data_IF_823255500274
#
_entry.id   IF_823255500274
#
_cell.length_a   1.000
_cell.length_b   1.000
_cell.length_c   1.000
_cell.angle_alpha   90.00
_cell.angle_beta   90.00
_cell.angle_gamma   90.00
#
_symmetry.space_group_name_H-M   'P 1'
#
loop_
_entity.id
_entity.type
_entity.pdbx_description
1 polymer ?
#
# COMPACT_ATOMS: atom_id res chain seq x y z
N UNK A 1 24.88 -3.97 -25.25
CA UNK A 1 24.61 -2.63 -24.66
C UNK A 1 22.90 -2.59 -23.89
N UNK A 2 23.15 -2.00 -22.67
CA UNK A 2 21.81 -2.07 -22.27
C UNK A 2 21.57 -0.73 -22.48
N UNK A 3 20.14 -0.53 -23.28
CA UNK A 3 19.00 0.41 -23.72
C UNK A 3 18.69 1.09 -22.64
N UNK A 4 19.36 2.12 -22.28
CA UNK A 4 18.95 3.02 -21.07
C UNK A 4 18.01 3.85 -21.51
N UNK A 5 16.56 3.10 -20.59
CA UNK A 5 15.46 3.78 -21.33
C UNK A 5 15.44 4.99 -20.54
N UNK A 6 14.84 6.51 -20.93
CA UNK A 6 14.68 7.77 -20.49
C UNK A 6 14.00 7.75 -19.35
N UNK A 7 14.63 7.94 -17.97
CA UNK A 7 13.65 8.48 -16.93
C UNK A 7 12.19 8.38 -16.38
N UNK A 8 11.71 9.73 -17.64
CA UNK A 8 10.06 9.65 -17.65
C UNK A 8 9.63 8.96 -18.43
N UNK A 9 9.71 8.08 -19.27
CA UNK A 9 9.43 6.55 -19.17
C UNK A 9 9.05 5.42 -18.09
N UNK A 10 10.35 5.51 -17.25
CA UNK A 10 9.98 4.33 -16.14
C UNK A 10 8.85 5.11 -15.09
N UNK A 11 9.02 6.72 -14.75
CA UNK A 11 8.20 7.36 -13.73
C UNK A 11 6.56 7.03 -14.35
N UNK A 12 6.47 7.19 -15.63
CA UNK A 12 4.93 6.69 -16.36
C UNK A 12 4.17 5.40 -16.00
N UNK A 13 5.12 4.40 -16.34
CA UNK A 13 4.72 3.02 -15.86
C UNK A 13 4.76 2.52 -13.98
N UNK A 14 5.40 3.65 -13.32
CA UNK A 14 5.61 3.43 -11.44
C UNK A 14 4.11 4.04 -11.40
N UNK A 15 3.36 4.27 -12.13
CA UNK A 15 1.86 5.30 -11.66
C UNK A 15 0.84 3.97 -11.85
N UNK A 16 0.95 2.71 -12.54
CA UNK A 16 0.46 2.05 -13.55
C UNK A 16 -0.23 0.72 -12.24
N UNK A 17 -0.70 0.14 -12.94
CA UNK A 17 -1.16 -1.15 -12.91
C UNK A 17 -0.34 -2.18 -12.34
N UNK A 18 0.97 -2.02 -13.03
CA UNK A 18 2.46 -3.17 -12.53
C UNK A 18 2.48 -2.58 -11.51
N UNK A 19 2.40 -1.36 -10.74
CA UNK A 19 2.97 -1.08 -9.40
C UNK A 19 2.05 -1.77 -7.98
N UNK A 20 0.40 -1.80 -8.83
CA UNK A 20 -0.33 -2.62 -7.93
C UNK A 20 -0.02 -4.22 -7.63
N UNK A 21 0.65 -4.47 -9.50
CA UNK A 21 0.32 -5.87 -8.79
C UNK A 21 1.67 -6.56 -8.26
N UNK A 22 2.70 -5.63 -8.69
CA UNK A 22 4.21 -5.89 -7.73
C UNK A 22 3.85 -5.81 -6.36
N UNK A 23 3.09 -5.04 -5.70
CA UNK A 23 2.97 -4.81 -4.45
C UNK A 23 1.80 -5.68 -3.86
N UNK A 24 0.80 -6.53 -4.49
CA UNK A 24 0.01 -7.59 -4.04
C UNK A 24 1.46 -8.86 -3.70
N UNK A 25 2.21 -8.95 -5.04
CA UNK A 25 3.07 -10.10 -4.99
C UNK A 25 3.83 -10.15 -4.14
N UNK A 26 4.15 -8.51 -3.63
CA UNK A 26 5.10 -8.72 -2.54
C UNK A 26 4.54 -9.15 -1.29
N UNK A 27 3.39 -8.31 -1.01
CA UNK A 27 2.10 -8.64 0.17
C UNK A 27 1.56 -10.21 0.57
N UNK A 28 1.68 -11.32 -0.85
CA UNK A 28 1.80 -12.38 -0.50
C UNK A 28 2.69 -13.29 -0.63
N UNK A 29 3.93 -12.82 -1.44
CA UNK A 29 5.06 -14.06 -0.97
C UNK A 29 4.83 -14.76 -2.46
N UNK A 30 4.30 -14.48 -3.27
CA UNK A 30 3.99 -15.52 -4.12
C UNK A 30 2.57 -14.81 -5.42
N UNK A 31 3.25 -15.55 -6.77
CA UNK A 31 2.59 -14.85 -7.79
C UNK A 31 1.01 -15.73 -8.11
N UNK A 32 1.15 -16.68 -7.51
CA UNK A 32 -0.28 -17.69 -7.66
C UNK A 32 -0.90 -17.14 -6.37
N UNK A 33 -1.16 -17.11 -5.11
CA UNK A 33 -1.48 -16.45 -4.44
C UNK A 33 -2.22 -14.93 -5.30
N UNK A 34 -0.85 -14.01 -5.37
CA UNK A 34 -1.11 -12.54 -5.79
C UNK A 34 -2.43 -12.80 -6.56
N UNK A 35 -2.22 -13.61 -7.98
CA UNK A 35 -2.93 -13.40 -8.85
C UNK A 35 -4.60 -13.79 -8.22
N UNK A 36 -4.87 -15.18 -7.35
CA UNK A 36 -6.19 -15.14 -6.80
C UNK A 36 -6.60 -13.91 -6.19
N UNK A 37 -6.21 -13.31 -5.85
CA UNK A 37 -6.39 -11.93 -4.75
C UNK A 37 -6.54 -10.90 -5.69
N UNK A 38 -5.97 -10.59 -6.76
CA UNK A 38 -6.31 -10.18 -7.68
C UNK A 38 -7.21 -10.10 -8.95
N UNK A 39 -7.48 -11.30 -8.86
CA UNK A 39 -8.74 -11.88 -10.17
C UNK A 39 -8.17 -11.92 -11.57
N UNK A 40 -6.72 -12.21 -11.73
CA UNK A 40 -5.86 -12.04 -12.69
C UNK A 40 -5.19 -13.48 -13.28
N UNK A 41 -5.05 -13.49 -14.56
CA UNK A 41 -3.76 -14.72 -14.51
C UNK A 41 -2.91 -14.87 -14.23
N UNK A 42 -2.07 -15.72 -13.95
CA UNK A 42 -0.56 -16.09 -13.39
C UNK A 42 0.14 -15.65 -14.06
N UNK A 43 -0.17 -15.95 -15.38
CA UNK A 43 0.73 -16.15 -16.58
C UNK A 43 0.92 -14.00 -16.94
N UNK A 44 -0.33 -13.66 -16.47
CA UNK A 44 -0.09 -11.99 -17.05
C UNK A 44 0.20 -11.13 -16.11
N UNK A 45 0.38 -11.78 -14.32
CA UNK A 45 1.22 -10.84 -13.78
C UNK A 45 2.44 -11.38 -13.46
N UNK A 46 3.10 -12.77 -13.81
CA UNK A 46 4.06 -12.91 -14.17
C UNK A 46 4.60 -12.23 -15.21
N UNK A 47 4.11 -12.18 -16.21
CA UNK A 47 4.76 -10.86 -17.59
C UNK A 47 4.42 -9.47 -16.98
N UNK A 48 4.09 -8.97 -15.79
CA UNK A 48 3.77 -7.61 -15.90
C UNK A 48 5.24 -7.53 -14.42
N UNK A 49 5.06 -7.89 -13.73
CA UNK A 49 6.51 -8.45 -13.10
C UNK A 49 7.70 -8.13 -13.97
N UNK A 50 7.96 -9.40 -14.91
CA UNK A 50 9.18 -9.53 -16.05
C UNK A 50 9.12 -7.74 -16.90
N UNK A 51 8.38 -7.57 -16.96
CA UNK A 51 8.45 -6.31 -17.53
C UNK A 51 9.08 -4.71 -17.24
N UNK A 52 8.81 -4.81 -15.53
CA UNK A 52 8.85 -4.29 -14.62
C UNK A 52 10.00 -3.85 -14.20
N UNK A 53 11.04 -5.27 -13.98
CA UNK A 53 12.41 -5.97 -13.40
C UNK A 53 13.35 -5.08 -15.06
N UNK A 54 12.54 -5.91 -16.24
CA UNK A 54 13.42 -5.44 -17.72
C UNK A 54 13.34 -3.84 -18.02
N UNK A 55 12.11 -2.95 -17.27
CA UNK A 55 12.58 -1.60 -17.21
C UNK A 55 13.37 -0.99 -16.60
N UNK A 56 13.56 -1.90 -14.96
CA UNK A 56 14.49 -1.10 -14.45
C UNK A 56 15.86 -1.71 -13.97
N UNK A 57 16.09 -2.62 -15.15
CA UNK A 57 17.33 -3.19 -15.54
C UNK A 57 17.98 -3.94 -14.05
N UNK A 58 16.79 -4.24 -13.28
CA UNK A 58 17.54 -5.22 -11.97
C UNK A 58 15.90 -6.12 -11.42
N UNK A 59 16.43 -7.10 -10.93
CA UNK A 59 15.25 -7.75 -10.48
C UNK A 59 14.93 -7.45 -9.07
N UNK A 60 13.76 -7.42 -9.12
CA UNK A 60 12.64 -6.87 -8.10
C UNK A 60 12.66 -8.17 -7.02
N UNK A 61 12.71 -9.00 -7.66
CA UNK A 61 12.31 -10.27 -6.44
C UNK A 61 13.36 -11.17 -6.79
N UNK A 62 13.74 -12.26 -5.02
CA UNK A 62 14.65 -12.84 -5.43
C UNK A 62 13.42 -13.99 -4.73
N UNK A 63 14.14 -15.39 -5.70
CA UNK A 63 13.50 -17.07 -5.28
C UNK A 63 13.72 -17.79 -4.01
N UNK A 64 13.13 -17.91 -3.13
CA UNK A 64 13.47 -18.61 -2.08
C UNK A 64 12.76 -19.87 -1.87
N UNK A 65 13.30 -20.67 -1.24
CA UNK A 65 12.46 -22.13 -1.39
C UNK A 65 11.26 -21.94 -0.71
N UNK A 66 10.83 -20.96 -0.10
CA UNK A 66 9.32 -20.74 0.30
C UNK A 66 8.32 -19.46 -0.52
N UNK A 67 8.91 -19.29 -1.43
CA UNK A 67 8.40 -18.53 -2.31
C UNK A 67 9.36 -17.39 -2.41
N UNK A 68 8.34 -15.89 -3.12
CA UNK A 68 9.46 -14.47 -3.28
C UNK A 68 9.38 -13.65 -2.35
N UNK A 69 10.78 -13.19 -2.41
CA UNK A 69 10.73 -12.02 -1.42
C UNK A 69 11.54 -11.30 -1.95
N UNK A 70 11.08 -9.84 -1.84
CA UNK A 70 11.32 -8.61 -2.27
C UNK A 70 12.97 -8.50 -2.15
N UNK A 71 13.82 -8.10 -3.40
CA UNK A 71 15.33 -7.77 -3.39
C UNK A 71 15.25 -6.43 -2.82
N UNK A 72 16.72 -5.96 -2.59
CA UNK A 72 16.56 -4.22 -2.21
C UNK A 72 15.97 -3.08 -2.26
N UNK A 73 15.86 -3.46 -4.12
CA UNK A 73 15.73 -2.67 -5.19
C UNK A 73 13.85 -2.41 -5.24
N UNK A 74 13.30 -4.52 -4.86
CA UNK A 74 11.89 -4.50 -4.25
C UNK A 74 11.82 -3.88 -3.22
N UNK A 75 12.43 -3.58 -2.52
CA UNK A 75 11.85 -2.86 -0.81
C UNK A 75 11.43 -1.37 -1.47
N UNK A 76 12.75 -1.01 -2.31
CA UNK A 76 12.46 0.26 -2.49
C UNK A 76 11.24 0.90 -3.14
N UNK A 77 10.78 -0.11 -4.17
CA UNK A 77 9.82 -0.16 -5.02
C UNK A 77 8.42 -0.01 -4.41
N UNK A 78 8.54 -0.95 -3.58
CA UNK A 78 7.69 -1.58 -2.17
C UNK A 78 7.02 -0.17 -1.42
N UNK A 79 7.77 0.13 -0.90
CA UNK A 79 7.98 1.69 0.24
C UNK A 79 7.17 2.80 -1.01
N UNK A 80 7.29 3.07 -2.03
CA UNK A 80 7.29 4.29 -3.32
C UNK A 80 5.47 3.58 -3.66
N UNK A 81 5.36 2.28 -3.87
CA UNK A 81 3.95 2.30 -3.91
C UNK A 81 3.09 2.09 -2.94
N UNK A 82 3.72 1.51 -1.61
CA UNK A 82 2.82 1.89 -0.48
C UNK A 82 1.97 4.05 -0.46
N UNK A 83 3.50 4.29 -0.79
CA UNK A 83 3.27 5.82 -0.26
C UNK A 83 2.64 6.61 -1.52
N UNK A 84 2.94 5.74 -2.45
CA UNK A 84 1.81 5.97 -4.20
C UNK A 84 0.43 6.02 -3.47
N UNK A 85 0.02 4.74 -3.29
CA UNK A 85 -1.39 4.56 -2.77
C UNK A 85 -1.93 5.55 -1.92
N UNK A 86 -1.59 5.48 -0.99
CA UNK A 86 -1.81 5.93 0.56
C UNK A 86 -2.21 8.05 -0.21
N UNK A 87 -0.97 8.23 -0.87
CA UNK A 87 -1.55 9.60 -1.29
C UNK A 87 -2.93 9.55 -2.51
N UNK A 88 -3.14 8.47 -3.18
CA UNK A 88 -3.97 8.42 -3.69
C UNK A 88 -5.48 8.52 -3.17
N UNK A 89 -5.09 7.59 -2.19
CA UNK A 89 -6.59 7.60 -1.26
C UNK A 89 -6.66 8.66 -0.21
N UNK A 90 -5.60 9.38 0.05
CA UNK A 90 -5.80 10.78 0.70
C UNK A 90 -6.19 12.23 -0.65
N UNK A 91 -6.08 12.03 -1.53
CA UNK A 91 -6.67 12.64 -2.97
C UNK A 91 -8.20 12.97 -2.47
N UNK A 92 -8.77 11.23 -3.08
CA UNK A 92 -9.90 10.84 -3.47
C UNK A 92 -10.72 11.47 -2.48
N UNK A 93 -9.96 11.07 -1.51
CA UNK A 93 -11.09 11.31 0.25
C UNK A 93 -11.02 13.36 0.43
N UNK A 94 -10.00 13.26 -0.10
CA UNK A 94 -10.11 15.22 -0.30
C UNK A 94 -11.05 15.76 -1.18
N UNK A 95 -11.06 14.98 -2.29
CA UNK A 95 -12.53 15.53 -3.44
C UNK A 95 -13.86 14.77 -3.09
N UNK A 96 -13.90 13.66 -2.64
CA UNK A 96 -15.18 13.27 -1.47
C UNK A 96 -15.48 14.88 -0.64
N UNK A 97 -14.62 15.29 0.08
CA UNK A 97 -15.19 16.59 1.21
C UNK A 97 -15.00 17.91 0.56
N UNK A 98 -14.95 17.91 -0.66
CA UNK A 98 -15.46 19.25 -1.40
C UNK A 98 -16.83 19.10 -2.03
N UNK A 99 -17.12 17.71 -2.47
CA UNK A 99 -18.88 17.70 -2.95
C UNK A 99 -19.71 17.43 -1.46
N UNK A 100 -19.34 17.54 -0.56
CA UNK A 100 -20.15 18.03 0.93
C UNK A 100 -20.83 17.06 1.32
N UNK A 101 -20.03 15.94 1.03
CA UNK A 101 -20.16 14.46 1.75
C UNK A 101 -19.31 14.42 2.87
N UNK A 102 -20.12 14.96 4.21
CA UNK A 102 -19.56 14.88 5.60
C UNK A 102 -19.23 13.66 5.94
N UNK A 103 -18.60 12.70 5.17
CA UNK A 103 -18.54 11.65 5.62
C UNK A 103 -16.79 11.37 5.28
N UNK A 104 -16.15 10.86 6.29
CA UNK A 104 -14.52 10.48 6.73
C UNK A 104 -14.62 8.93 7.66
N UNK A 105 -13.56 8.68 7.27
CA UNK A 105 -13.02 7.89 7.66
C UNK A 105 -11.19 8.23 8.25
N UNK A 106 -11.53 8.29 10.01
CA UNK A 106 -9.78 8.39 11.09
C UNK A 106 -9.39 6.85 11.24
N UNK A 107 -8.49 6.80 10.90
CA UNK A 107 -7.58 5.57 11.61
C UNK A 107 -6.68 6.19 12.89
N UNK A 108 -6.99 5.92 14.21
CA UNK A 108 -6.29 6.71 14.95
C UNK A 108 -5.12 5.09 15.63
N UNK A 109 -4.09 5.11 15.71
CA UNK A 109 -2.88 4.18 16.10
C UNK A 109 -3.05 4.69 17.70
N UNK A 110 -2.85 4.20 18.57
CA UNK A 110 -2.45 4.19 19.84
C UNK A 110 -2.27 3.27 20.90
N UNK A 111 -1.44 3.38 22.22
CA UNK A 111 -0.87 2.63 23.25
C UNK A 111 -2.31 2.09 23.38
N UNK A 112 -2.99 1.06 24.36
CA UNK A 112 -3.51 0.43 25.46
C UNK A 112 -4.00 1.57 26.32
N UNK A 113 -3.02 2.29 26.74
CA UNK A 113 -3.50 3.23 28.29
C UNK A 113 -4.01 4.06 27.51
N UNK A 114 -3.80 4.91 26.77
CA UNK A 114 -4.63 6.40 25.92
C UNK A 114 -6.14 5.71 25.31
N UNK A 115 -5.99 4.26 24.67
CA UNK A 115 -7.21 4.26 24.10
C UNK A 115 -8.61 3.59 25.12
N UNK A 116 -8.04 3.61 26.20
CA UNK A 116 -9.30 3.12 27.21
C UNK A 116 -9.70 4.67 28.00
N UNK A 117 -9.29 5.85 27.65
CA UNK A 117 -9.65 6.52 28.11
C UNK A 117 -9.77 8.02 27.43
N UNK A 118 -8.54 8.10 27.02
CA UNK A 118 -8.47 9.70 26.24
C UNK A 118 -8.61 9.85 25.13
N UNK A 119 -8.55 8.71 24.45
CA UNK A 119 -9.51 8.46 22.66
C UNK A 119 -10.71 8.55 22.82
N UNK A 120 -11.16 7.41 23.68
CA UNK A 120 -12.78 7.61 23.49
C UNK A 120 -13.39 9.29 23.57
N UNK A 121 -13.06 9.67 24.65
CA UNK A 121 -13.86 11.27 25.30
C UNK A 121 -13.56 12.26 24.32
N UNK A 122 -12.36 12.20 22.96
CA UNK A 122 -12.01 13.03 22.17
C UNK A 122 -12.74 12.78 20.79
N UNK A 123 -12.77 11.14 20.72
CA UNK A 123 -13.66 10.73 19.88
C UNK A 123 -14.97 11.71 19.60
N UNK A 124 -15.66 11.14 20.62
CA UNK A 124 -17.08 11.16 21.46
C UNK A 124 -17.54 12.57 20.72
N UNK A 125 -16.71 13.29 21.59
CA UNK A 125 -16.94 15.10 21.29
C UNK A 125 -16.99 16.02 19.93
N UNK A 126 -16.39 15.01 18.91
CA UNK A 126 -15.65 15.07 17.29
C UNK A 126 -16.97 14.50 16.84
N UNK A 127 -17.29 13.07 17.41
CA UNK A 127 -18.76 12.92 16.63
C UNK A 127 -19.85 13.45 16.29
N UNK A 128 -19.99 13.44 17.66
CA UNK A 128 -21.19 14.63 18.31
C UNK A 128 -21.49 15.53 17.11
N UNK A 129 -20.04 16.33 16.60
CA UNK A 129 -20.30 17.38 15.74
C UNK A 129 -20.53 16.77 14.46
N UNK A 130 -19.53 15.85 14.15
CA UNK A 130 -19.50 15.07 12.67
C UNK A 130 -20.23 14.14 12.53
N UNK A 131 -20.83 13.88 12.64
CA UNK A 131 -21.32 12.32 12.38
C UNK A 131 -21.61 11.31 11.20
N UNK A 132 -21.14 11.72 10.41
CA UNK A 132 -20.70 11.10 9.49
C UNK A 132 -19.13 10.64 9.43
N UNK A 133 -18.17 10.58 10.34
CA UNK A 133 -17.20 10.46 10.27
C UNK A 133 -17.14 9.16 11.05
N UNK A 134 -16.77 7.76 10.73
CA UNK A 134 -16.19 6.45 11.55
C UNK A 134 -14.71 6.71 11.93
N UNK A 135 -14.43 6.08 13.06
CA UNK A 135 -12.95 6.29 13.27
C UNK A 135 -12.99 4.60 13.41
N UNK A 136 -11.27 4.59 13.11
CA UNK A 136 -11.03 2.88 13.23
C UNK A 136 -9.77 3.01 13.71
N UNK A 137 -9.38 2.16 15.32
CA UNK A 137 -8.53 2.38 16.38
C UNK A 137 -8.13 1.11 16.39
N UNK A 138 -6.61 1.63 16.04
CA UNK A 138 -5.31 0.51 16.04
C UNK A 138 -4.38 0.30 17.41
N UNK A 139 -4.52 -0.69 18.15
CA UNK A 139 -3.94 -0.68 19.41
C UNK A 139 -2.02 -1.24 18.71
N UNK A 140 -1.36 -0.37 19.41
CA UNK A 140 -0.11 -0.85 18.79
C UNK A 140 0.33 -1.19 20.56
N UNK A 141 0.92 -2.67 20.41
CA UNK A 141 1.71 -3.64 20.79
C UNK A 141 2.82 -3.10 20.93
N UNK A 142 3.28 -2.58 22.28
CA UNK A 142 5.10 -2.41 22.09
C UNK A 142 5.25 -3.81 22.63
N UNK A 143 5.71 -4.38 21.71
CA UNK A 143 6.87 -6.11 22.54
C UNK A 143 8.45 -5.58 22.86
N UNK A 144 8.28 -5.09 24.10
CA UNK A 144 9.01 -4.87 24.75
C UNK A 144 9.82 -6.33 24.43
N UNK A 145 10.93 -5.97 23.72
CA UNK A 145 12.26 -7.02 23.48
C UNK A 145 13.05 -7.15 24.84
N UNK A 146 12.94 -7.95 25.69
CA UNK A 146 13.89 -8.28 26.60
C UNK A 146 15.17 -8.93 26.24
#
# INVERSE_FOLDING_TARGET
MPSHRPLPAIARQLQDTSLRYFLEVVRCGSIAEASVRLNVAGSALSRHITQLEALMGISLFERRPRGMVPSAAGELLASHAIKSAHEAERVAHDIQALQGLQRGRVRVATTEGFAMEFVPQLIASFVHKNPGVQFHICLLYTSDAA
#
